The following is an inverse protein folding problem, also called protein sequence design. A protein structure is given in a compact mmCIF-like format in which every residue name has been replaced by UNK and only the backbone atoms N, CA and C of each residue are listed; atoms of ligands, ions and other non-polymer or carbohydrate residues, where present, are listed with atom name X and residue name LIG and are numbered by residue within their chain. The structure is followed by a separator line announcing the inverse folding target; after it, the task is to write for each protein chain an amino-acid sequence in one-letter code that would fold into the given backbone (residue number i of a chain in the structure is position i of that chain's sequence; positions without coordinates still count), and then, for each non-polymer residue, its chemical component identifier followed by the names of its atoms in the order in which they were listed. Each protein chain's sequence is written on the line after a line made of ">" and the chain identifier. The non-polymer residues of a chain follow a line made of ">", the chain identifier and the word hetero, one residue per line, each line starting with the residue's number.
data_IF_072330113415
#
_entry.id   IF_072330113415
#
_cell.length_a   1.000
_cell.length_b   1.000
_cell.length_c   1.000
_cell.angle_alpha   90.00
_cell.angle_beta   90.00
_cell.angle_gamma   90.00
#
_symmetry.space_group_name_H-M   'P 1'
#
loop_
_entity.id
_entity.type
_entity.pdbx_description
1 polymer ?
#
# COMPACT_ATOMS: atom_id res chain seq x y z
N UNK A 1 4.78 -13.44 -8.86
CA UNK A 1 5.64 -12.28 -8.40
C UNK A 1 5.84 -11.73 -7.08
N UNK A 2 6.57 -11.66 -6.30
CA UNK A 2 6.23 -11.60 -4.69
C UNK A 2 6.91 -9.73 -4.69
N UNK A 3 5.52 -9.03 -3.45
CA UNK A 3 6.50 -7.81 -3.27
C UNK A 3 6.59 -7.65 -1.64
N UNK A 4 7.44 -7.09 -0.89
CA UNK A 4 7.41 -6.61 0.01
C UNK A 4 6.44 -5.38 0.37
N UNK A 5 5.81 -5.08 1.12
CA UNK A 5 5.04 -3.92 1.43
C UNK A 5 4.99 -3.67 3.13
N UNK A 6 5.42 -2.63 3.45
CA UNK A 6 5.55 -1.91 4.89
C UNK A 6 4.77 -1.15 4.86
N UNK A 7 3.62 -1.08 6.33
CA UNK A 7 2.42 0.19 6.32
C UNK A 7 2.86 0.38 7.60
N UNK A 8 3.03 1.66 8.19
CA UNK A 8 3.04 2.47 9.33
C UNK A 8 4.00 1.34 9.77
N UNK A 9 5.43 1.00 9.35
CA UNK A 9 6.26 0.11 9.85
C UNK A 9 6.38 -1.29 10.11
N UNK A 10 4.76 -1.96 9.89
CA UNK A 10 4.33 -3.18 9.90
C UNK A 10 4.91 -4.13 8.24
N UNK A 11 5.35 -4.93 8.30
CA UNK A 11 5.94 -4.97 6.59
C UNK A 11 5.03 -6.77 6.43
N UNK A 12 4.86 -7.12 5.47
CA UNK A 12 4.35 -8.56 4.82
C UNK A 12 4.47 -8.68 3.34
N UNK A 13 4.67 -10.30 3.41
CA UNK A 13 4.59 -10.47 1.78
C UNK A 13 3.75 -10.67 1.10
N UNK A 14 3.72 -10.20 -0.18
CA UNK A 14 2.22 -10.32 -1.29
C UNK A 14 2.65 -10.25 -2.35
N UNK A 15 1.76 -11.07 -3.44
CA UNK A 15 1.49 -10.81 -4.73
C UNK A 15 0.83 -9.41 -5.33
N UNK A 16 1.22 -8.98 -6.68
CA UNK A 16 0.26 -7.97 -7.22
C UNK A 16 -0.84 -8.17 -7.38
N UNK A 17 -1.30 -9.66 -7.72
CA UNK A 17 -3.10 -9.84 -7.60
C UNK A 17 -3.73 -9.88 -6.25
N UNK A 18 -2.61 -10.02 -5.24
CA UNK A 18 -3.87 -9.80 -3.98
C UNK A 18 -3.91 -8.25 -3.75
N UNK A 19 -2.49 -7.67 -4.15
CA UNK A 19 -2.65 -6.04 -3.45
C UNK A 19 -3.65 -5.64 -4.90
N UNK A 20 -4.39 -6.14 -5.94
CA UNK A 20 -5.07 -5.76 -6.67
C UNK A 20 -6.59 -5.84 -5.80
N UNK A 21 -6.21 -7.13 -5.47
CA UNK A 21 -7.47 -7.57 -4.65
C UNK A 21 -8.11 -7.19 -3.45
N UNK A 22 -7.11 -6.19 -3.01
CA UNK A 22 -7.29 -5.27 -1.79
C UNK A 22 -6.35 -6.33 -0.02
N UNK A 23 -5.32 -5.54 -0.07
CA UNK A 23 -4.65 -6.69 1.15
C UNK A 23 -4.70 -5.29 2.30
N UNK A 24 -4.46 -6.15 3.51
CA UNK A 24 -4.91 -4.86 4.59
C UNK A 24 -6.10 -5.35 5.62
N UNK A 25 -5.93 -4.82 6.80
CA UNK A 25 -7.31 -5.33 7.79
C UNK A 25 -8.59 -4.15 7.50
N UNK A 26 -7.90 -3.15 7.27
CA UNK A 26 -8.52 -2.12 6.63
C UNK A 26 -8.91 -1.10 5.15
N UNK A 27 -9.98 -0.89 4.71
CA UNK A 27 -10.46 -0.15 3.34
C UNK A 27 -9.27 1.19 3.05
N UNK A 28 -8.60 1.71 4.10
CA UNK A 28 -7.99 3.03 4.12
C UNK A 28 -6.75 2.18 3.38
N UNK A 29 -5.94 1.52 4.10
CA UNK A 29 -4.46 0.70 4.00
C UNK A 29 -4.79 -0.18 2.47
N UNK A 30 -5.93 -0.91 2.26
CA UNK A 30 -5.94 -2.01 0.95
C UNK A 30 -6.06 0.04 -0.45
N UNK A 31 -6.90 0.59 0.40
CA UNK A 31 -6.34 2.12 -1.13
C UNK A 31 -5.56 2.88 -0.97
N UNK A 32 -4.65 2.77 0.23
CA UNK A 32 -3.56 3.50 -0.53
C UNK A 32 -2.39 2.37 -0.76
N UNK A 33 -2.35 1.40 -0.14
CA UNK A 33 -1.36 -0.21 -0.72
C UNK A 33 -1.61 0.01 -2.47
N UNK A 34 -2.43 -0.47 -2.78
CA UNK A 34 -3.13 -0.67 -4.45
C UNK A 34 -2.77 1.12 -5.05
N UNK A 35 -2.86 2.03 -4.43
CA UNK A 35 -2.60 3.33 -5.32
C UNK A 35 -1.21 3.25 -5.25
N UNK A 36 -0.32 3.49 -4.32
CA UNK A 36 0.85 3.47 -4.37
C UNK A 36 1.88 1.82 -5.41
N UNK A 37 0.92 1.24 -5.52
CA UNK A 37 1.49 -0.25 -6.16
C UNK A 37 1.39 0.19 -7.96
N UNK A 38 0.36 0.79 -8.01
CA UNK A 38 -0.01 1.20 -9.15
C UNK A 38 1.02 2.72 -9.64
N UNK A 39 1.50 3.18 -9.35
CA UNK A 39 1.95 4.48 -9.49
C UNK A 39 3.81 3.68 -9.45
N UNK A 40 4.20 2.37 -8.90
CA UNK A 40 5.09 1.56 -8.99
C UNK A 40 5.87 1.86 -10.43
N UNK A 41 4.85 1.55 -11.27
CA UNK A 41 5.74 0.53 -12.88
C UNK A 41 6.25 -0.36 -12.79
N UNK A 42 7.55 0.10 -13.33
CA UNK A 42 8.67 -0.55 -13.32
C UNK A 42 9.98 -0.45 -12.69
N UNK A 43 9.63 0.32 -11.66
CA UNK A 43 10.43 0.62 -10.69
C UNK A 43 10.21 -0.53 -9.58
N UNK A 44 11.89 -0.55 -9.18
CA UNK A 44 11.89 -1.48 -7.74
C UNK A 44 11.20 -1.65 -6.84
N UNK A 45 11.34 -0.52 -6.24
CA UNK A 45 10.74 0.42 -5.45
C UNK A 45 10.25 1.47 -4.86
N UNK A 46 9.07 1.58 -4.60
CA UNK A 46 8.30 3.32 -4.31
C UNK A 46 8.25 3.31 -2.54
N UNK A 47 8.36 4.10 -2.29
CA UNK A 47 7.67 5.00 -1.28
C UNK A 47 7.29 6.29 -1.05
N UNK A 48 5.99 6.10 0.05
CA UNK A 48 5.46 7.40 -0.33
C UNK A 48 4.95 7.66 1.40
N UNK A 49 4.19 8.42 1.63
CA UNK A 49 3.22 9.17 2.84
C UNK A 49 1.74 9.32 1.92
N UNK A 50 0.82 8.54 2.18
CA UNK A 50 -0.21 8.72 1.78
C UNK A 50 -1.39 9.19 2.58
N UNK A 51 -2.25 9.53 2.23
CA UNK A 51 -3.75 10.27 2.57
C UNK A 51 -4.93 9.72 2.52
N UNK A 52 -5.64 9.49 3.16
CA UNK A 52 -6.81 8.87 2.85
C UNK A 52 -8.32 9.41 3.81
N UNK A 53 -8.96 9.83 3.61
CA UNK A 53 -10.40 10.31 4.97
C UNK A 53 -10.89 9.44 4.55
N UNK A 54 -11.83 9.21 6.42
CA UNK A 54 -12.31 8.00 6.86
C UNK A 54 -13.68 8.42 6.32
N UNK A 55 -14.74 7.42 6.86
CA UNK A 55 -16.43 8.05 6.22
C UNK A 55 -16.48 8.99 7.36
N UNK A 56 -15.91 9.34 8.06
CA UNK A 56 -16.14 10.60 9.09
C UNK A 56 -15.55 11.63 9.00
N UNK A 57 -14.58 11.96 7.10
CA UNK A 57 -14.19 12.97 7.15
C UNK A 57 -12.64 13.51 7.79
N UNK A 58 -12.26 12.40 8.00
CA UNK A 58 -10.73 11.96 9.09
C UNK A 58 -9.46 12.29 8.22
N UNK A 59 -8.44 12.73 8.21
CA UNK A 59 -8.05 12.85 7.49
C UNK A 59 -6.70 11.39 8.06
N UNK A 60 -6.85 10.73 7.62
CA UNK A 60 -5.95 9.17 7.93
C UNK A 60 -4.43 9.45 7.02
N UNK A 61 -2.92 9.11 7.58
CA UNK A 61 -2.45 9.32 6.87
C UNK A 61 -1.69 8.04 7.55
N UNK A 62 -0.90 7.28 6.10
CA UNK A 62 -0.22 5.88 5.95
C UNK A 62 1.45 6.15 6.14
N UNK A 63 2.29 5.63 6.00
CA UNK A 63 4.06 5.70 5.34
C UNK A 63 3.97 4.12 4.93
N UNK A 64 3.66 4.21 3.24
CA UNK A 64 3.40 3.11 2.62
C UNK A 64 5.11 2.77 2.21
N UNK A 65 5.60 1.43 1.92
CA UNK A 65 6.81 1.02 1.13
C UNK A 65 6.39 0.20 0.46
N UNK A 66 6.48 0.15 -1.22
CA UNK A 66 6.68 -1.05 -2.09
C UNK A 66 7.77 -1.82 -2.54
N UNK A 67 8.63 -2.55 -2.20
CA UNK A 67 9.60 -3.18 -3.73
C UNK A 67 9.48 -4.58 -3.98
N UNK A 68 10.16 -5.26 -4.92
CA UNK A 68 9.74 -5.99 -5.87
C UNK A 68 10.87 -7.08 -4.62
N UNK A 69 10.54 -8.58 -4.78
CA UNK A 69 11.54 -9.49 -3.66
C UNK A 69 12.17 -10.41 -4.76
#
# INVERSE_FOLDING_TARGET
>A
MKYRVIVNGVSFYTTGAAIKRGVGDSDGVNTVVRQLFESMFNAIGIASTMHVYDHKMNRVSYDVQISKV
#
